data_IF_022784579209
#
_entry.id   IF_022784579209
#
_cell.length_a   1.000
_cell.length_b   1.000
_cell.length_c   1.000
_cell.angle_alpha   90.00
_cell.angle_beta   90.00
_cell.angle_gamma   90.00
#
_symmetry.space_group_name_H-M   'P 1'
#
loop_
_entity.id
_entity.type
_entity.pdbx_description
1 polymer ?
#
# COMPACT_ATOMS: atom_id res chain seq x y z
N UNK A 1 7.21 -13.65 12.63
CA UNK A 1 7.21 -14.09 11.69
C UNK A 1 5.55 -14.98 11.52
N UNK A 2 5.42 -15.40 9.91
CA UNK A 2 3.92 -15.29 9.76
C UNK A 2 3.49 -16.90 10.06
N UNK A 3 4.27 -17.90 10.51
CA UNK A 3 4.44 -19.14 10.87
C UNK A 3 3.32 -19.00 12.69
N UNK A 4 3.22 -18.02 13.23
CA UNK A 4 2.79 -17.98 14.38
C UNK A 4 1.35 -17.32 14.53
N UNK A 5 1.34 -16.16 13.37
CA UNK A 5 -0.06 -15.57 12.79
C UNK A 5 -0.80 -16.94 12.38
N UNK A 6 -0.58 -17.94 11.55
CA UNK A 6 -1.04 -19.08 11.50
C UNK A 6 -1.51 -19.68 12.75
N UNK A 7 -0.49 -20.15 13.20
CA UNK A 7 -0.70 -21.08 14.24
C UNK A 7 -1.90 -20.20 15.62
N UNK A 8 -2.09 -19.16 15.45
CA UNK A 8 -3.00 -18.50 16.60
C UNK A 8 -4.47 -18.63 15.57
N UNK A 9 -4.36 -18.19 14.49
CA UNK A 9 -5.74 -18.51 13.72
C UNK A 9 -6.44 -19.68 13.48
N UNK A 10 -5.01 -20.98 13.70
CA UNK A 10 -5.88 -22.28 13.45
C UNK A 10 -6.57 -22.45 15.19
N UNK A 11 -5.62 -22.34 16.07
CA UNK A 11 -6.11 -22.98 17.42
C UNK A 11 -7.01 -22.07 17.78
N UNK A 12 -7.78 -20.93 17.13
CA UNK A 12 -8.90 -20.15 17.12
C UNK A 12 -10.24 -20.69 16.78
N UNK A 13 -9.57 -21.74 15.76
CA UNK A 13 -10.53 -22.11 15.05
C UNK A 13 -10.62 -23.58 15.48
N UNK A 14 -9.89 -23.78 16.73
CA UNK A 14 -9.94 -25.30 17.17
C UNK A 14 -9.63 -26.59 16.11
N UNK A 15 -9.05 -25.92 15.18
CA UNK A 15 -7.84 -27.25 13.96
C UNK A 15 -7.19 -28.02 14.67
N UNK A 16 -7.15 -28.88 14.38
CA UNK A 16 -5.50 -29.65 14.96
C UNK A 16 -4.39 -29.62 13.86
N UNK A 17 -3.40 -29.80 14.04
CA UNK A 17 -2.38 -29.31 13.45
C UNK A 17 -1.92 -30.42 12.04
N UNK A 18 -2.43 -31.66 12.44
CA UNK A 18 -3.37 -32.44 11.60
C UNK A 18 -3.97 -32.29 10.32
N UNK A 19 -5.39 -32.05 10.76
CA UNK A 19 -6.00 -31.31 9.83
C UNK A 19 -5.62 -30.00 9.45
N UNK A 20 -4.74 -29.22 9.76
CA UNK A 20 -4.47 -27.84 8.85
C UNK A 20 -2.83 -27.96 7.82
N UNK A 21 -2.67 -29.70 8.06
CA UNK A 21 -1.39 -29.96 7.23
C UNK A 21 -1.52 -30.68 6.08
N UNK A 22 -3.15 -31.52 6.35
CA UNK A 22 -3.97 -31.99 5.48
C UNK A 22 -3.74 -31.99 4.60
N UNK A 23 -3.07 -32.94 2.98
CA UNK A 23 -2.66 -32.99 1.82
C UNK A 23 -1.78 -32.12 1.12
N UNK A 24 -1.25 -31.12 1.97
CA UNK A 24 -0.13 -30.13 1.83
C UNK A 24 1.14 -30.36 2.90
N UNK A 25 1.70 -30.61 3.77
CA UNK A 25 2.74 -30.98 4.33
C UNK A 25 2.45 -31.36 5.18
N UNK A 26 3.82 -32.65 5.93
CA UNK A 26 3.75 -33.06 6.83
C UNK A 26 2.78 -32.41 8.23
N UNK A 27 2.66 -33.04 9.83
CA UNK A 27 2.23 -32.08 10.72
C UNK A 27 3.48 -32.05 11.73
N UNK A 28 4.65 -32.30 11.32
CA UNK A 28 6.09 -31.74 11.61
C UNK A 28 6.44 -30.46 11.20
N UNK A 29 6.23 -30.77 9.73
CA UNK A 29 6.94 -29.43 9.22
C UNK A 29 5.84 -28.50 9.44
N UNK A 30 4.36 -28.28 9.76
CA UNK A 30 3.74 -27.67 9.88
C UNK A 30 4.19 -26.87 11.34
N UNK A 31 4.25 -28.03 12.23
CA UNK A 31 5.20 -27.52 13.74
C UNK A 31 6.05 -26.33 13.90
N UNK A 32 7.03 -26.59 12.82
CA UNK A 32 8.08 -26.55 12.54
C UNK A 32 8.12 -25.21 12.11
N UNK A 33 7.39 -24.50 11.20
CA UNK A 33 7.13 -23.34 10.53
C UNK A 33 6.04 -22.40 11.73
N UNK A 34 5.04 -22.72 12.07
CA UNK A 34 4.34 -22.45 13.59
C UNK A 34 5.21 -21.77 14.79
N UNK A 35 6.00 -22.64 15.00
CA UNK A 35 7.28 -21.96 16.06
C UNK A 35 8.68 -21.53 15.63
N UNK A 36 7.96 -21.09 14.12
CA UNK A 36 9.56 -20.55 13.79
C UNK A 36 11.04 -21.13 13.51
N UNK A 37 10.72 -22.28 13.34
CA UNK A 37 12.26 -23.19 13.20
C UNK A 37 12.72 -23.29 11.73
N UNK A 38 11.51 -23.00 10.55
CA UNK A 38 11.73 -23.57 9.09
C UNK A 38 10.83 -22.52 8.75
N UNK A 39 11.26 -21.70 7.09
CA UNK A 39 10.21 -21.17 6.47
C UNK A 39 9.84 -22.35 5.39
N UNK A 40 8.75 -21.90 4.94
CA UNK A 40 7.83 -22.76 4.17
C UNK A 40 7.71 -21.80 2.54
N UNK A 41 7.20 -22.65 1.68
CA UNK A 41 7.28 -21.97 0.32
C UNK A 41 5.97 -21.23 0.27
N UNK A 42 5.79 -20.11 -0.30
CA UNK A 42 4.46 -19.57 -0.24
C UNK A 42 3.33 -20.11 -0.85
N UNK A 43 3.46 -20.79 -1.89
CA UNK A 43 2.19 -21.92 -2.38
C UNK A 43 1.58 -22.77 -1.64
N UNK A 44 2.37 -23.19 -0.55
CA UNK A 44 2.15 -23.96 0.87
C UNK A 44 1.25 -22.82 1.75
N UNK A 45 1.97 -22.25 1.44
CA UNK A 45 1.26 -21.47 2.59
C UNK A 45 -0.43 -20.81 2.14
N UNK A 46 -1.25 -20.97 0.74
CA UNK A 46 -1.82 -20.42 0.48
C UNK A 46 -2.34 -21.64 0.51
N UNK A 47 -2.36 -22.60 -0.13
CA UNK A 47 -2.97 -23.83 0.72
C UNK A 47 -3.36 -24.46 1.91
N UNK A 48 -2.84 -24.30 3.19
CA UNK A 48 -2.59 -24.08 4.17
C UNK A 48 -3.90 -23.09 5.13
N UNK A 49 -3.68 -22.15 4.10
CA UNK A 49 -4.64 -20.88 4.24
C UNK A 49 -6.29 -21.55 4.54
N UNK A 50 -6.16 -22.25 3.44
CA UNK A 50 -7.56 -23.12 2.68
C UNK A 50 -8.05 -24.08 3.40
N UNK A 51 -7.03 -25.15 4.28
CA UNK A 51 -7.17 -25.74 5.03
C UNK A 51 -7.68 -24.98 6.51
N UNK A 52 -7.63 -24.32 6.92
CA UNK A 52 -8.42 -23.68 7.98
C UNK A 52 -8.46 -21.88 7.85
N UNK A 53 -9.73 -22.08 6.42
CA UNK A 53 -10.78 -21.52 5.85
C UNK A 53 -10.87 -19.87 5.96
N UNK A 54 -9.47 -19.69 6.39
CA UNK A 54 -8.77 -18.14 5.62
C UNK A 54 -8.49 -18.23 4.21
N UNK A 55 -9.44 -16.36 3.26
CA UNK A 55 -8.00 -16.31 2.19
C UNK A 55 -6.99 -15.44 2.99
N UNK A 56 -6.54 -15.11 1.59
CA UNK A 56 -5.50 -14.24 1.55
C UNK A 56 -5.15 -12.99 2.31
N UNK A 57 -6.59 -12.44 1.92
CA UNK A 57 -7.08 -11.10 2.44
C UNK A 57 -7.29 -10.73 3.60
N UNK A 58 -7.93 -11.80 4.59
CA UNK A 58 -8.31 -11.84 5.74
C UNK A 58 -6.66 -12.15 6.45
N UNK A 59 -5.73 -13.01 6.10
CA UNK A 59 -4.20 -13.24 6.90
C UNK A 59 -3.53 -12.20 6.94
N UNK A 60 -3.47 -11.66 5.59
CA UNK A 60 -2.65 -10.18 5.54
C UNK A 60 -3.12 -9.34 6.52
N UNK A 61 -4.46 -8.73 6.53
CA UNK A 61 -4.97 -7.82 7.33
C UNK A 61 -4.61 -8.42 8.91
N UNK A 62 -5.04 -9.70 9.10
CA UNK A 62 -4.74 -10.02 11.06
C UNK A 62 -3.05 -9.75 11.18
N UNK A 63 -2.24 -10.21 10.03
CA UNK A 63 -0.85 -9.50 10.60
C UNK A 63 -0.47 -8.38 10.25
N UNK A 64 -1.70 -7.55 10.20
CA UNK A 64 -1.21 -6.12 9.26
C UNK A 64 -0.06 -5.83 8.50
N UNK A 65 0.18 -6.48 8.00
CA UNK A 65 1.15 -6.38 6.31
C UNK A 65 0.73 -4.87 6.02
N UNK A 66 -0.83 -4.53 5.35
CA UNK A 66 -1.11 -3.26 5.26
C UNK A 66 -1.01 -2.39 6.16
N UNK A 67 0.06 -2.26 6.08
CA UNK A 67 0.06 -0.66 7.07
C UNK A 67 0.55 0.15 5.86
N UNK A 68 -0.83 1.01 6.58
CA UNK A 68 -0.28 2.99 5.72
C UNK A 68 0.86 3.48 5.80
N UNK A 69 1.65 4.17 5.33
CA UNK A 69 3.15 4.30 5.00
C UNK A 69 3.08 5.12 5.90
N UNK A 70 3.75 5.42 6.71
CA UNK A 70 3.75 6.24 8.26
C UNK A 70 4.15 7.97 8.36
N UNK A 71 5.03 8.17 6.71
CA UNK A 71 4.95 9.65 6.19
C UNK A 71 3.38 9.48 6.17
N UNK A 72 2.56 9.22 5.28
CA UNK A 72 1.10 9.45 4.64
C UNK A 72 0.33 9.47 6.15
N UNK A 73 0.37 8.56 7.19
CA UNK A 73 -0.54 8.63 7.87
C UNK A 73 -0.04 10.02 9.13
N UNK A 74 1.33 10.33 9.31
CA UNK A 74 1.04 11.34 9.89
C UNK A 74 0.91 12.85 8.99
N UNK A 75 1.24 12.78 7.85
CA UNK A 75 0.48 13.79 7.06
C UNK A 75 -1.32 14.20 7.27
N UNK A 76 -1.71 12.75 6.89
CA UNK A 76 -3.09 12.93 7.21
C UNK A 76 -3.66 13.21 8.64
N UNK A 77 -2.94 13.00 9.60
CA UNK A 77 -3.24 13.01 10.98
C UNK A 77 -2.84 14.53 10.98
N UNK A 78 -2.21 15.02 10.86
CA UNK A 78 -1.94 17.14 10.94
C UNK A 78 -2.75 17.70 10.06
N UNK A 79 -3.05 17.29 8.70
CA UNK A 79 -4.15 17.59 7.77
C UNK A 79 -5.97 17.91 8.50
N UNK A 80 -5.88 16.43 9.13
CA UNK A 80 -7.32 16.00 9.64
C UNK A 80 -7.36 17.18 11.16
N UNK A 81 -6.16 18.01 11.95
CA UNK A 81 -5.94 18.77 12.81
C UNK A 81 -5.61 20.07 12.29
N UNK A 82 -5.97 20.46 10.65
CA UNK A 82 -5.95 21.60 10.23
C UNK A 82 -4.89 22.24 10.82
N UNK A 83 -3.42 21.27 11.07
CA UNK A 83 -1.86 22.29 11.04
C UNK A 83 -0.95 21.91 10.12
N UNK A 84 -1.49 22.59 9.14
CA UNK A 84 -0.53 23.49 8.06
C UNK A 84 1.03 23.70 8.79
N UNK A 85 1.37 24.23 9.79
CA UNK A 85 2.82 24.57 9.97
C UNK A 85 3.78 22.90 10.04
N UNK A 86 2.74 22.12 10.83
CA UNK A 86 3.51 20.74 10.48
C UNK A 86 3.49 19.72 9.32
N UNK A 87 2.61 19.86 8.78
CA UNK A 87 2.74 19.31 7.67
C UNK A 87 3.49 20.17 6.80
N UNK A 88 4.18 21.38 6.91
CA UNK A 88 5.44 22.03 5.76
C UNK A 88 6.52 21.36 6.37
N UNK A 89 6.24 21.55 7.57
CA UNK A 89 7.79 20.60 8.46
C UNK A 89 8.10 19.31 7.87
N UNK A 90 7.13 18.88 7.26
CA UNK A 90 7.29 17.41 6.83
C UNK A 90 7.68 17.67 5.67
N UNK A 91 6.86 18.38 4.76
CA UNK A 91 7.41 18.76 3.28
C UNK A 91 8.65 18.95 2.61
N UNK A 92 9.15 19.98 4.04
CA UNK A 92 10.54 20.36 4.23
C UNK A 92 12.03 19.01 4.43
N UNK A 93 11.38 18.49 5.12
CA UNK A 93 12.02 16.71 5.52
C UNK A 93 12.05 16.21 3.92
N UNK A 94 10.90 15.68 3.88
CA UNK A 94 10.69 14.75 2.38
C UNK A 94 11.53 15.11 1.09
N UNK A 95 11.59 16.80 1.50
CA UNK A 95 11.96 17.26 -0.09
C UNK A 95 13.59 17.10 0.25
N UNK A 96 14.39 17.18 1.29
CA UNK A 96 15.67 17.14 1.73
C UNK A 96 15.95 15.97 1.14
N UNK A 97 14.85 14.39 1.57
CA UNK A 97 15.19 13.25 1.35
C UNK A 97 15.03 13.03 0.17
N UNK A 98 14.24 13.60 -0.80
CA UNK A 98 14.11 13.24 -2.35
C UNK A 98 14.90 13.94 -2.89
N UNK A 99 15.52 14.79 -2.68
CA UNK A 99 16.94 15.77 -3.47
C UNK A 99 18.33 15.07 -3.02
N UNK A 100 18.58 14.10 -1.89
CA UNK A 100 19.38 13.57 -2.12
C UNK A 100 19.14 11.78 -2.66
N UNK A 101 17.96 10.99 -2.68
CA UNK A 101 18.06 10.23 -3.02
C UNK A 101 17.52 10.13 -4.77
N UNK A 102 16.47 10.79 -4.97
CA UNK A 102 16.43 10.75 -6.24
C UNK A 102 15.00 9.76 -6.55
N UNK A 103 14.71 9.33 -5.25
CA UNK A 103 13.88 7.94 -5.56
C UNK A 103 12.29 8.41 -5.55
N UNK A 104 11.77 7.58 -6.92
CA UNK A 104 10.27 8.32 -7.28
C UNK A 104 9.50 8.18 -6.21
N UNK A 105 9.47 7.37 -5.40
CA UNK A 105 8.81 7.02 -4.18
C UNK A 105 9.06 8.37 -3.55
N UNK A 106 9.89 8.67 -3.06
CA UNK A 106 9.82 9.73 -1.93
C UNK A 106 9.04 10.79 -2.62
N UNK A 107 9.26 11.24 -3.99
CA UNK A 107 8.85 12.18 -5.06
C UNK A 107 7.16 11.57 -5.02
N UNK A 108 6.55 10.36 -5.25
CA UNK A 108 4.94 10.45 -4.89
C UNK A 108 4.76 10.80 -3.27
N UNK A 109 5.51 10.45 -2.45
CA UNK A 109 5.03 10.98 -0.57
C UNK A 109 4.58 12.21 -0.69
N UNK A 110 6.20 13.15 -1.04
CA UNK A 110 6.22 14.56 -1.27
C UNK A 110 5.16 15.41 -2.01
N UNK A 111 4.34 14.98 -2.85
CA UNK A 111 3.41 15.15 -3.86
C UNK A 111 1.88 14.82 -2.86
N UNK A 112 1.62 13.73 -1.98
CA UNK A 112 0.76 13.94 -1.30
C UNK A 112 0.91 14.74 -0.08
N UNK A 113 1.58 15.28 0.09
CA UNK A 113 1.87 16.25 1.74
C UNK A 113 1.72 17.76 1.13
N UNK A 114 2.82 17.85 -0.46
CA UNK A 114 1.94 19.12 -0.79
C UNK A 114 0.57 19.37 -1.11
N UNK A 115 -0.32 18.36 -1.86
CA UNK A 115 -1.35 18.84 -2.01
C UNK A 115 -2.33 18.99 -0.91
N UNK A 116 -2.35 17.90 0.24
CA UNK A 116 -2.75 18.53 1.13
C UNK A 116 -2.41 19.72 2.10
N UNK A 117 -1.33 20.13 2.11
CA UNK A 117 -1.40 21.85 2.36
C UNK A 117 -1.41 22.95 1.39
N UNK A 118 -1.41 22.53 0.09
CA UNK A 118 -2.40 23.27 -0.81
C UNK A 118 -3.56 23.22 -0.47
N UNK A 119 -4.30 22.16 -0.60
CA UNK A 119 -5.83 22.43 0.03
C UNK A 119 -5.92 23.17 1.23
N UNK A 120 -5.31 23.05 2.13
CA UNK A 120 -5.57 23.71 3.76
C UNK A 120 -5.25 25.53 3.29
N UNK A 121 -4.30 25.93 2.39
CA UNK A 121 -3.68 27.07 2.41
C UNK A 121 -3.92 28.14 1.20
N UNK A 122 -4.40 27.82 0.29
CA UNK A 122 -4.02 27.60 -1.36
C UNK A 122 -2.70 28.25 -1.38
N UNK A 123 -1.84 27.23 -1.25
CA UNK A 123 -0.24 27.86 -1.27
C UNK A 123 0.30 26.59 -1.91
N UNK A 124 0.49 26.59 -3.31
CA UNK A 124 1.01 24.70 -4.08
C UNK A 124 2.91 25.65 -3.66
N UNK A 125 2.89 24.55 -3.12
CA UNK A 125 4.78 24.23 -2.68
C UNK A 125 5.26 23.70 -3.49
N UNK A 126 4.54 22.96 -4.24
CA UNK A 126 5.34 21.67 -5.17
C UNK A 126 5.83 22.13 -5.85
N UNK A 127 7.28 22.00 -6.25
CA UNK A 127 7.61 22.82 -7.73
C UNK A 127 7.30 22.13 -8.93
N UNK A 128 7.03 23.51 -9.90
CA UNK A 128 6.48 22.83 -11.26
C UNK A 128 7.53 21.92 -12.40
N UNK A 129 8.63 21.83 -11.70
CA UNK A 129 9.72 20.26 -12.45
C UNK A 129 9.04 19.60 -12.43
N UNK A 130 8.93 19.14 -10.42
CA UNK A 130 8.23 18.05 -9.74
C UNK A 130 6.97 17.50 -10.19
N UNK A 131 5.88 18.53 -10.72
CA UNK A 131 4.64 18.39 -11.39
C UNK A 131 4.60 17.85 -12.68
N UNK A 132 5.65 17.99 -13.36
CA UNK A 132 5.56 17.82 -14.75
C UNK A 132 6.27 16.05 -14.20
N UNK A 133 6.82 15.93 -13.37
CA UNK A 133 7.93 14.44 -13.08
C UNK A 133 6.63 13.75 -13.11
N UNK A 134 5.80 14.01 -11.90
CA UNK A 134 5.02 13.22 -11.06
C UNK A 134 3.78 12.97 -12.49
N UNK A 135 3.32 13.92 -13.19
CA UNK A 135 3.12 13.17 -14.42
C UNK A 135 2.98 12.65 -15.14
N UNK A 136 4.60 12.80 -15.39
CA UNK A 136 5.28 12.03 -16.58
C UNK A 136 4.67 10.30 -15.74
N UNK A 137 5.18 10.22 -14.57
CA UNK A 137 5.03 8.93 -13.66
C UNK A 137 3.71 8.58 -14.00
N UNK A 138 2.71 9.11 -13.50
CA UNK A 138 1.53 8.34 -13.33
C UNK A 138 0.92 8.06 -14.65
N UNK A 139 1.28 8.91 -15.88
CA UNK A 139 0.43 9.26 -16.97
C UNK A 139 1.79 7.68 -17.98
N UNK A 140 2.76 7.09 -17.44
CA UNK A 140 3.53 5.92 -17.44
C UNK A 140 2.74 4.26 -16.58
N UNK A 141 2.27 4.37 -15.84
CA UNK A 141 1.48 3.38 -15.34
C UNK A 141 0.72 2.77 -16.07
N UNK A 142 1.24 0.86 -16.82
CA UNK A 142 0.47 0.45 -17.04
C UNK A 142 -0.44 -0.69 -16.46
N UNK A 143 -0.21 -0.78 -15.00
CA UNK A 143 -0.85 -1.49 -14.12
C UNK A 143 -1.46 -0.95 -13.32
N UNK A 144 -2.27 0.16 -13.25
CA UNK A 144 -2.53 0.56 -12.16
C UNK A 144 -3.47 -0.08 -10.30
N UNK A 145 -2.38 -0.03 -10.09
CA UNK A 145 -2.97 -0.38 -7.99
C UNK A 145 -3.51 0.10 -7.35
N UNK A 146 -3.79 -0.41 -6.06
CA UNK A 146 -4.59 0.54 -4.93
C UNK A 146 -3.50 1.68 -5.32
N UNK A 147 -1.95 1.39 -4.66
CA UNK A 147 -1.18 2.50 -4.56
C UNK A 147 -1.14 3.34 -5.28
N UNK A 148 -1.17 3.34 -6.32
CA UNK A 148 -1.17 4.13 -7.58
C UNK A 148 -2.65 4.97 -7.56
N UNK A 149 -3.79 4.18 -7.66
CA UNK A 149 -4.87 5.30 -7.71
C UNK A 149 -4.70 6.08 -6.54
N UNK A 150 -4.53 5.50 -5.01
CA UNK A 150 -4.36 6.33 -3.93
C UNK A 150 -3.57 7.85 -3.91
N UNK A 151 -1.99 6.97 -4.61
CA UNK A 151 -1.26 8.57 -4.89
C UNK A 151 -2.10 9.88 -6.23
N UNK A 152 -3.05 9.06 -6.63
CA UNK A 152 -3.57 10.33 -7.91
C UNK A 152 -4.40 10.34 -7.04
N UNK A 153 -5.71 9.89 -6.61
CA UNK A 153 -6.53 10.77 -5.68
C UNK A 153 -6.08 11.75 -4.48
N UNK A 154 -5.15 11.32 -4.14
CA UNK A 154 -4.05 12.65 -3.12
C UNK A 154 -3.39 13.50 -3.69
N UNK A 155 -3.67 13.96 -5.07
CA UNK A 155 -2.19 15.07 -5.93
C UNK A 155 -3.45 15.47 -6.50
N UNK A 156 -4.53 15.64 -7.02
CA UNK A 156 -5.81 15.82 -7.83
C UNK A 156 -5.69 17.35 -8.16
N UNK A 157 -4.98 18.25 -6.86
CA UNK A 157 -4.68 19.70 -7.33
C UNK A 157 -3.83 20.27 -7.68
N UNK A 158 -2.35 19.07 -8.12
CA UNK A 158 -1.33 19.68 -8.35
C UNK A 158 -1.42 19.26 -9.96
N UNK A 159 -2.52 19.03 -10.49
CA UNK A 159 -2.72 19.21 -12.08
C UNK A 159 -3.40 19.91 -12.76
N UNK A 160 -3.46 20.31 -13.90
CA UNK A 160 -4.12 20.92 -14.81
C UNK A 160 -5.71 19.97 -15.73
N UNK A 161 -6.65 20.34 -16.01
CA UNK A 161 -7.72 19.86 -16.19
C UNK A 161 -7.77 18.72 -17.27
N UNK A 162 -6.75 18.89 -18.07
CA UNK A 162 -6.34 17.95 -19.50
C UNK A 162 -5.75 16.85 -18.53
N UNK A 163 -4.22 17.26 -17.62
CA UNK A 163 -3.99 16.05 -17.27
C UNK A 163 -4.62 15.01 -16.55
N UNK A 164 -5.68 15.70 -15.63
CA UNK A 164 -6.39 15.13 -14.62
C UNK A 164 -7.54 13.90 -15.52
N UNK A 165 -8.14 14.93 -16.73
CA UNK A 165 -8.82 13.66 -17.89
C UNK A 165 -7.95 12.47 -18.22
N UNK A 166 -7.21 13.04 -18.60
CA UNK A 166 -6.01 11.93 -19.61
C UNK A 166 -5.77 10.70 -18.38
N UNK A 167 -5.51 11.30 -17.11
CA UNK A 167 -4.93 10.15 -15.89
C UNK A 167 -6.06 9.42 -15.74
N UNK A 168 -7.23 9.98 -15.29
CA UNK A 168 -8.56 9.27 -15.21
C UNK A 168 -9.20 8.31 -15.94
N UNK A 169 -8.66 8.92 -17.47
CA UNK A 169 -9.19 7.54 -18.55
C UNK A 169 -8.24 6.50 -18.49
N UNK A 170 -7.16 6.90 -18.44
CA UNK A 170 -6.42 5.51 -17.37
C UNK A 170 -6.44 4.26 -16.75
N UNK A 171 -7.05 4.67 -15.41
CA UNK A 171 -7.32 4.28 -14.41
C UNK A 171 -8.60 3.94 -14.65
N UNK A 172 -9.50 4.30 -15.93
CA UNK A 172 -11.10 3.52 -15.62
C UNK A 172 -10.97 2.76 -16.62
N UNK A 173 -9.68 2.61 -17.71
CA UNK A 173 -9.70 1.61 -19.05
C UNK A 173 -8.89 0.37 -17.87
N UNK A 174 -8.07 0.02 -17.08
CA UNK A 174 -7.58 -0.15 -16.31
C UNK A 174 -8.82 -1.00 -15.32
N UNK A 175 -9.48 -0.33 -14.96
CA UNK A 175 -10.81 -1.00 -13.70
C UNK A 175 -11.83 -1.82 -15.19
N UNK A 176 -11.78 -1.68 -15.92
CA UNK A 176 -12.80 -2.61 -17.18
C UNK A 176 -11.75 -3.53 -17.77
N UNK A 177 -10.78 -3.50 -17.82
CA UNK A 177 -9.82 -4.79 -18.06
C UNK A 177 -9.85 -5.72 -16.76
N UNK A 178 -10.06 -5.39 -15.64
CA UNK A 178 -10.24 -6.69 -14.76
C UNK A 178 -11.30 -6.94 -14.84
N UNK A 179 -12.59 -6.51 -14.44
CA UNK A 179 -14.01 -6.74 -14.63
C UNK A 179 -14.63 -7.21 -15.78
N UNK A 180 -14.35 -7.75 -16.99
CA UNK A 180 -14.41 -8.54 -17.71
C UNK A 180 -14.29 -9.97 -17.89
N UNK A 181 -14.66 -10.37 -16.45
CA UNK A 181 -14.07 -12.02 -16.72
C UNK A 181 -15.26 -12.69 -15.69
N UNK A 182 -16.35 -12.16 -15.76
CA UNK A 182 -17.93 -12.64 -16.00
C UNK A 182 -18.16 -13.30 -16.59
#
# INVERSE_FOLDING_TARGET
MYGQKFKALRLQQHISLEQAANRVISPSTLSRWENNKIDIRFNLVIKLLDNIHINLKEFTNYCKINHSNPFVAKVAMYYEANDDRHILQLIQSKKKEYQNSHNQFDLLLLAIACNCYYDLTDNNVFPVSYQKRLFYILSNIEYWTEMYINVFGNTVFLYDSKELYSISIRILKNLNSLNCQI
#
